data_IF_300955799646
#
_entry.id   IF_300955799646
#
_cell.length_a   1.000
_cell.length_b   1.000
_cell.length_c   1.000
_cell.angle_alpha   90.00
_cell.angle_beta   90.00
_cell.angle_gamma   90.00
#
_symmetry.space_group_name_H-M   'P 1'
#
loop_
_entity.id
_entity.type
_entity.pdbx_description
1 polymer ?
#
# COMPACT_ATOMS: atom_id res chain seq x y z
N UNK A 1 -6.36 -22.91 1.48
CA UNK A 1 -6.14 -21.15 1.49
C UNK A 1 -7.86 -20.67 1.82
N UNK A 2 -8.52 -20.52 0.86
CA UNK A 2 -10.00 -19.97 0.94
C UNK A 2 -10.49 -19.88 2.34
N UNK A 3 -10.41 -20.88 3.22
CA UNK A 3 -11.08 -21.48 4.22
C UNK A 3 -9.90 -20.78 5.68
N UNK A 4 -8.79 -20.50 4.95
CA UNK A 4 -7.25 -20.34 6.08
C UNK A 4 -7.87 -18.76 6.18
N UNK A 5 -8.37 -17.60 5.01
CA UNK A 5 -8.69 -16.49 4.95
C UNK A 5 -10.08 -16.41 5.74
N UNK A 6 -10.82 -17.43 5.99
CA UNK A 6 -12.16 -17.22 6.44
C UNK A 6 -13.46 -17.27 5.26
N UNK A 7 -12.65 -17.48 3.95
CA UNK A 7 -13.65 -17.22 3.27
C UNK A 7 -13.00 -16.45 1.76
N UNK A 8 -14.04 -16.59 0.61
CA UNK A 8 -13.81 -16.00 -0.69
C UNK A 8 -13.12 -14.71 -0.76
N UNK A 9 -13.84 -13.70 -0.28
CA UNK A 9 -14.26 -12.28 -0.35
C UNK A 9 -12.77 -12.11 0.69
N UNK A 10 -12.73 -12.53 1.48
CA UNK A 10 -11.52 -11.90 2.11
C UNK A 10 -10.21 -12.31 1.47
N UNK A 11 -9.87 -13.36 0.93
CA UNK A 11 -8.86 -14.17 0.08
C UNK A 11 -8.82 -13.01 -0.98
N UNK A 12 -9.86 -12.87 -1.94
CA UNK A 12 -9.62 -11.53 -2.82
C UNK A 12 -9.32 -10.33 -2.18
N UNK A 13 -9.94 -10.30 -1.31
CA UNK A 13 -9.32 -8.36 -0.80
C UNK A 13 -7.92 -8.71 -0.61
N UNK A 14 -7.12 -9.91 0.39
CA UNK A 14 -5.98 -9.91 0.53
C UNK A 14 -5.37 -10.15 -0.92
N UNK A 15 -5.46 -10.80 -2.24
CA UNK A 15 -4.70 -10.98 -3.39
C UNK A 15 -4.90 -9.00 -4.11
N UNK A 16 -6.03 -8.68 -3.59
CA UNK A 16 -5.83 -6.78 -4.46
C UNK A 16 -5.08 -6.26 -3.95
N UNK A 17 -4.80 -6.16 -2.60
CA UNK A 17 -3.86 -6.01 -1.73
C UNK A 17 -2.52 -6.20 -2.30
N UNK A 18 -1.81 -7.44 -2.24
CA UNK A 18 -0.92 -8.00 -2.54
C UNK A 18 -0.26 -7.63 -3.87
N UNK A 19 -1.23 -7.15 -5.22
CA UNK A 19 -1.55 -6.73 -6.07
C UNK A 19 -0.32 -5.91 -6.29
N UNK A 20 -1.74 -4.60 -5.67
CA UNK A 20 -1.44 -3.25 -5.30
C UNK A 20 -0.16 -2.76 -4.53
N UNK A 21 0.11 -3.82 -4.14
CA UNK A 21 1.78 -3.67 -3.09
C UNK A 21 3.25 -4.25 -4.10
N UNK A 22 2.72 -5.13 -4.70
CA UNK A 22 3.72 -5.73 -5.77
C UNK A 22 3.79 -4.41 -6.63
N UNK A 23 2.61 -4.11 -7.56
CA UNK A 23 3.17 -2.59 -8.54
C UNK A 23 3.43 -2.10 -7.91
N UNK A 24 3.24 -1.04 -6.82
CA UNK A 24 3.54 0.24 -5.98
C UNK A 24 5.60 -0.05 -5.35
N UNK A 25 5.27 -1.22 -5.49
CA UNK A 25 7.39 -1.49 -4.86
C UNK A 25 7.64 -1.99 -6.60
N UNK A 26 7.27 -2.54 -7.05
CA UNK A 26 7.83 -2.92 -8.22
C UNK A 26 7.74 -1.10 -9.14
N UNK A 27 7.65 -0.55 -9.06
CA UNK A 27 7.46 0.84 -9.65
C UNK A 27 8.57 1.62 -8.91
N UNK A 28 8.44 1.74 -7.56
CA UNK A 28 9.41 2.48 -6.96
C UNK A 28 10.56 2.09 -6.74
N UNK A 29 11.14 0.73 -7.04
CA UNK A 29 12.41 0.01 -6.93
C UNK A 29 13.37 -0.37 -8.15
N UNK A 30 12.05 -0.85 -9.01
CA UNK A 30 12.74 -0.77 -10.72
C UNK A 30 12.57 -0.21 -11.76
N UNK A 31 11.77 0.18 -11.72
CA UNK A 31 10.74 1.69 -12.55
C UNK A 31 11.24 2.73 -11.94
N UNK A 32 12.15 2.76 -11.08
CA UNK A 32 12.12 4.40 -10.31
C UNK A 32 11.88 5.88 -11.40
N UNK A 33 12.91 5.59 -12.14
CA UNK A 33 12.62 6.64 -13.04
C UNK A 33 11.54 7.34 -13.60
N UNK A 34 11.62 6.36 -14.31
CA UNK A 34 10.09 6.16 -15.00
C UNK A 34 8.84 6.48 -13.64
N UNK A 35 8.64 6.30 -12.52
CA UNK A 35 7.80 6.89 -11.91
C UNK A 35 7.90 8.20 -11.32
N UNK A 36 9.21 8.38 -10.73
CA UNK A 36 9.50 10.06 -10.81
C UNK A 36 9.13 10.85 -11.31
N UNK A 37 9.37 10.40 -13.12
CA UNK A 37 9.39 11.49 -13.95
C UNK A 37 8.04 11.21 -14.56
N UNK A 38 6.73 10.25 -14.06
CA UNK A 38 5.38 10.55 -14.17
C UNK A 38 4.60 11.53 -13.44
N UNK A 39 5.19 11.93 -12.16
CA UNK A 39 4.96 12.98 -11.53
C UNK A 39 5.65 14.45 -11.40
N UNK A 40 6.74 14.25 -11.85
CA UNK A 40 7.79 15.55 -12.04
C UNK A 40 8.94 15.90 -11.23
N UNK A 41 8.44 14.91 -9.90
CA UNK A 41 9.28 14.77 -8.55
C UNK A 41 10.60 15.35 -8.79
N UNK A 42 11.08 15.14 -10.31
CA UNK A 42 12.62 15.42 -10.44
C UNK A 42 14.09 14.23 -9.83
N UNK A 43 15.59 13.68 -10.66
CA UNK A 43 16.16 12.79 -10.21
C UNK A 43 16.19 12.89 -8.69
N UNK A 44 16.48 14.00 -8.41
CA UNK A 44 16.61 14.10 -6.47
C UNK A 44 15.38 13.57 -6.20
N UNK A 45 14.39 12.76 -6.03
CA UNK A 45 13.27 12.42 -5.52
C UNK A 45 13.67 10.71 -5.35
N UNK A 46 14.50 10.44 -6.48
CA UNK A 46 15.21 8.46 -6.76
C UNK A 46 15.25 8.05 -5.00
N UNK A 47 16.25 8.58 -4.34
CA UNK A 47 16.13 8.31 -3.11
C UNK A 47 14.82 7.66 -1.91
N UNK A 48 14.15 9.10 -1.99
CA UNK A 48 13.27 8.73 -1.19
C UNK A 48 12.18 7.62 -1.92
N UNK A 49 11.68 7.89 -3.28
CA UNK A 49 11.04 6.79 -3.71
C UNK A 49 11.34 5.21 -3.55
N UNK A 50 13.01 5.22 -3.69
CA UNK A 50 13.43 4.06 -3.05
C UNK A 50 12.85 3.81 -1.73
N UNK A 51 13.28 4.35 -0.92
CA UNK A 51 13.04 4.50 0.26
C UNK A 51 11.59 3.57 0.61
N UNK A 52 10.77 4.67 0.26
CA UNK A 52 9.04 4.29 0.06
C UNK A 52 8.81 2.49 -0.47
N UNK A 53 9.85 2.71 -1.45
CA UNK A 53 10.02 1.51 -2.23
C UNK A 53 9.94 -0.06 -1.41
N UNK A 54 10.70 0.39 -0.49
CA UNK A 54 11.33 -0.78 0.30
C UNK A 54 10.32 -1.51 1.33
N UNK A 55 9.76 -0.23 1.76
CA UNK A 55 8.64 -0.37 2.43
C UNK A 55 7.15 -1.34 2.34
N UNK A 56 7.13 -0.79 1.01
CA UNK A 56 5.72 -1.44 0.21
C UNK A 56 6.10 -3.23 -0.33
N UNK A 57 7.39 -2.68 -0.74
CA UNK A 57 7.98 -4.08 -1.11
C UNK A 57 8.07 -5.28 0.02
N UNK A 58 8.62 -4.70 1.33
CA UNK A 58 8.46 -5.98 2.88
C UNK A 58 7.01 -6.07 2.54
N UNK A 59 6.29 -5.47 2.52
CA UNK A 59 4.80 -5.33 2.89
C UNK A 59 4.21 -6.33 1.75
N UNK A 60 4.82 -6.59 0.50
CA UNK A 60 4.69 -7.36 -0.75
C UNK A 60 5.39 -8.99 -0.38
N UNK A 61 6.51 -8.48 -0.33
CA UNK A 61 6.91 -10.09 0.24
C UNK A 61 6.34 -10.58 1.20
N UNK A 62 5.95 -9.81 2.61
CA UNK A 62 5.30 -10.82 4.01
C UNK A 62 3.84 -11.19 3.26
N UNK A 63 3.53 -10.54 2.53
CA UNK A 63 1.57 -10.60 2.09
C UNK A 63 1.64 -12.32 1.40
N UNK A 64 2.80 -12.00 0.09
CA UNK A 64 2.92 -13.74 -0.27
C UNK A 64 3.11 -14.94 0.30
N UNK A 65 4.22 -14.52 1.83
CA UNK A 65 4.93 -15.53 2.59
C UNK A 65 3.22 -15.91 2.82
N UNK A 66 2.45 -15.13 3.61
CA UNK A 66 1.48 -15.36 4.31
C UNK A 66 -0.13 -16.12 3.88
N UNK A 67 0.29 -15.32 2.42
CA UNK A 67 -1.09 -16.47 1.26
C UNK A 67 -0.81 -18.01 1.38
N UNK A 68 0.76 -18.27 1.42
CA UNK A 68 0.64 -19.86 1.99
C UNK A 68 1.03 -20.57 2.86
N UNK A 69 1.49 -19.63 4.02
CA UNK A 69 1.50 -20.03 5.52
C UNK A 69 0.51 -20.05 6.09
N UNK A 70 -0.63 -19.47 5.83
CA UNK A 70 -1.63 -18.69 6.16
C UNK A 70 -1.64 -17.55 7.07
N UNK A 71 -2.36 -16.60 7.44
CA UNK A 71 -2.60 -15.16 8.29
C UNK A 71 -2.98 -15.38 9.35
N UNK A 72 -2.72 -16.46 9.86
CA UNK A 72 -3.07 -17.02 11.27
C UNK A 72 -2.23 -16.01 12.48
N UNK A 73 -2.82 -15.40 13.49
CA UNK A 73 -1.75 -14.11 14.00
C UNK A 73 -1.26 -13.22 13.43
N UNK A 74 -1.59 -13.11 12.23
CA UNK A 74 -1.17 -11.29 11.47
C UNK A 74 -1.55 -10.42 11.56
N UNK A 75 -2.16 -10.07 12.60
CA UNK A 75 -2.80 -8.98 13.17
C UNK A 75 -1.82 -7.78 12.98
N UNK A 76 -0.91 -7.71 13.25
CA UNK A 76 -0.22 -6.68 13.91
C UNK A 76 0.51 -6.02 12.58
N UNK A 77 0.68 -7.10 10.50
CA UNK A 77 0.96 -6.64 9.64
C UNK A 77 -0.34 -6.24 8.87
N UNK A 78 -1.67 -6.42 9.61
CA UNK A 78 -2.63 -6.15 8.66
C UNK A 78 -3.07 -4.63 9.20
N UNK A 79 -2.80 -4.38 10.76
CA UNK A 79 -2.75 -3.29 11.33
C UNK A 79 -1.52 -2.34 10.80
N UNK A 80 -1.06 -2.77 10.80
CA UNK A 80 0.10 -1.96 9.84
C UNK A 80 -0.28 -1.41 8.55
N UNK A 81 -0.39 -2.50 7.96
CA UNK A 81 -1.16 -1.77 6.53
C UNK A 81 -2.59 -0.81 6.32
N UNK A 82 -3.27 -0.85 7.48
CA UNK A 82 -4.33 -0.39 7.96
C UNK A 82 -3.87 1.21 8.15
N UNK A 83 -2.89 1.46 9.35
CA UNK A 83 -2.56 2.51 9.54
C UNK A 83 -1.43 3.40 8.87
N UNK A 84 -0.92 2.57 7.86
CA UNK A 84 -0.12 3.20 6.86
C UNK A 84 -0.81 3.63 5.23
N UNK A 85 -1.96 2.89 5.51
CA UNK A 85 -2.83 3.45 4.46
C UNK A 85 -3.93 4.80 5.06
N UNK A 86 -4.11 4.75 6.12
CA UNK A 86 -4.84 6.15 6.88
C UNK A 86 -3.77 7.49 6.95
N UNK A 87 -2.11 7.27 7.34
CA UNK A 87 -1.62 7.98 7.51
C UNK A 87 -1.29 8.62 5.67
N UNK A 88 -1.01 8.00 4.97
CA UNK A 88 -0.93 8.16 3.26
C UNK A 88 -2.01 9.07 2.77
N UNK A 89 -3.17 8.67 3.68
CA UNK A 89 -4.34 9.04 3.02
C UNK A 89 -4.71 11.02 3.16
N UNK A 90 -4.18 10.85 4.73
CA UNK A 90 -4.39 12.07 5.23
C UNK A 90 -2.99 13.00 4.94
N UNK A 91 -1.84 12.66 5.09
CA UNK A 91 -0.86 13.57 4.43
C UNK A 91 -0.80 13.80 3.00
N UNK A 92 -0.99 13.08 1.67
CA UNK A 92 -1.26 12.82 0.63
C UNK A 92 -2.33 13.96 0.08
N UNK A 93 -3.64 13.90 0.84
CA UNK A 93 -4.73 14.77 0.73
C UNK A 93 -3.96 16.01 0.72
N UNK A 94 -2.97 16.65 2.08
CA UNK A 94 -2.51 17.78 2.70
C UNK A 94 -1.17 18.32 1.40
N UNK A 95 -0.73 17.23 0.76
CA UNK A 95 0.60 17.58 -0.07
C UNK A 95 -0.52 18.11 -1.37
N UNK A 96 -1.37 17.27 -2.01
CA UNK A 96 -1.93 17.48 -3.10
C UNK A 96 -3.01 18.66 -3.21
N UNK A 97 -3.50 19.24 -1.86
CA UNK A 97 -4.29 20.63 -1.64
C UNK A 97 -3.17 21.42 -0.82
N UNK A 98 -1.80 21.41 -1.19
CA UNK A 98 -0.71 22.57 -0.69
C UNK A 98 0.44 23.40 -1.67
N UNK A 99 0.64 23.99 -1.33
CA UNK A 99 2.27 24.96 -1.89
C UNK A 99 3.07 23.94 -2.73
N UNK A 100 3.06 22.75 -2.37
CA UNK A 100 3.84 21.48 -2.41
C UNK A 100 3.25 20.77 -3.87
N UNK A 101 2.02 20.90 -4.17
CA UNK A 101 1.60 20.72 -5.48
C UNK A 101 1.64 21.51 -6.40
N UNK A 102 1.71 23.05 -6.29
CA UNK A 102 2.12 24.34 -7.25
C UNK A 102 3.93 24.33 -7.26
N UNK A 103 4.43 23.56 -7.33
CA UNK A 103 6.03 23.61 -7.47
C UNK A 103 5.61 23.74 -9.11
N UNK A 104 6.59 23.90 -9.84
CA UNK A 104 6.88 23.73 -11.46
C UNK A 104 7.41 22.44 -11.93
N UNK A 105 6.59 21.97 -13.03
CA UNK A 105 6.60 20.68 -13.57
C UNK A 105 6.10 19.71 -12.35
N UNK A 106 6.29 19.69 -11.12
CA UNK A 106 5.19 18.82 -10.34
C UNK A 106 4.05 18.18 -10.74
N UNK A 107 3.72 16.99 -11.19
CA UNK A 107 2.06 16.72 -10.98
C UNK A 107 1.63 15.71 -9.97
N UNK A 108 1.40 16.52 -9.09
CA UNK A 108 0.40 16.37 -7.53
C UNK A 108 -0.86 15.69 -8.16
N UNK A 109 -1.20 14.22 -8.66
CA UNK A 109 -2.16 14.00 -8.50
C UNK A 109 -3.91 13.32 -7.40
N UNK A 110 -4.59 13.39 -7.77
CA UNK A 110 -5.48 12.67 -6.60
C UNK A 110 -5.26 11.06 -6.32
N UNK A 111 -4.27 10.38 -7.20
CA UNK A 111 -3.48 9.09 -6.81
C UNK A 111 -3.17 9.27 -5.25
N UNK A 112 -2.51 10.32 -5.27
CA UNK A 112 -1.74 10.37 -3.96
C UNK A 112 -2.34 9.99 -2.16
N UNK A 113 -3.97 10.16 -2.44
CA UNK A 113 -4.73 9.96 -1.38
C UNK A 113 -5.83 9.15 -1.86
N UNK A 114 -6.21 8.84 -3.11
CA UNK A 114 -7.47 7.98 -3.38
C UNK A 114 -6.42 6.86 -3.56
N UNK A 115 -5.80 5.97 -3.83
CA UNK A 115 -5.04 4.65 -3.74
C UNK A 115 -4.88 4.40 -2.12
N UNK A 116 -4.16 5.15 -1.16
CA UNK A 116 -4.48 4.80 0.04
C UNK A 116 -5.92 4.59 0.78
N UNK A 117 -7.11 5.40 0.24
CA UNK A 117 -8.23 5.70 0.79
C UNK A 117 -8.54 3.79 0.16
N UNK A 118 -8.48 3.15 -0.92
CA UNK A 118 -9.07 2.33 -1.00
C UNK A 118 -8.33 0.89 -0.78
N UNK A 119 -6.75 1.61 0.03
CA UNK A 119 -6.11 0.66 0.61
C UNK A 119 -6.87 0.34 2.26
N UNK A 120 -6.95 1.21 2.68
CA UNK A 120 -7.58 1.64 4.08
C UNK A 120 -9.17 0.36 4.52
N UNK A 121 -9.77 0.97 3.10
CA UNK A 121 -11.19 0.07 3.22
C UNK A 121 -11.20 -1.40 3.06
N UNK A 122 -10.13 -1.71 2.04
CA UNK A 122 -9.48 -3.29 2.11
C UNK A 122 -9.03 -4.06 3.16
N UNK A 123 -7.92 -3.37 4.10
CA UNK A 123 -7.48 -3.71 4.94
C UNK A 123 -8.48 -3.49 6.30
N UNK A 124 -9.54 -2.69 6.18
CA UNK A 124 -10.74 -2.41 7.38
C UNK A 124 -11.37 -3.71 7.15
N UNK A 125 -11.66 -4.56 5.99
CA UNK A 125 -12.90 -5.86 5.50
C UNK A 125 -12.02 -6.84 6.08
N UNK A 126 -10.66 -6.73 5.78
CA UNK A 126 -9.79 -8.10 6.75
C UNK A 126 -9.77 -7.94 8.16
N UNK A 127 -9.32 -7.10 8.79
CA UNK A 127 -9.62 -6.48 10.27
C UNK A 127 -10.91 -7.00 11.09
N UNK A 128 -11.76 -6.54 9.84
CA UNK A 128 -13.25 -7.10 10.80
C UNK A 128 -13.54 -8.33 10.45
N UNK A 129 -13.49 -8.95 8.80
CA UNK A 129 -14.07 -9.65 8.77
C UNK A 129 -13.16 -10.72 9.16
N UNK A 130 -11.58 -11.28 9.36
CA UNK A 130 -11.12 -11.99 9.69
C UNK A 130 -10.30 -12.08 10.99
N UNK A 131 -11.10 -11.22 11.98
CA UNK A 131 -11.00 -11.14 13.06
C UNK A 131 -10.72 -12.02 14.38
N UNK A 132 -11.27 -13.41 14.24
CA UNK A 132 -10.78 -14.50 14.68
C UNK A 132 -9.75 -15.35 14.28
N UNK A 133 -9.26 -15.02 13.15
CA UNK A 133 -7.76 -15.75 12.70
C UNK A 133 -6.76 -14.69 12.79
N UNK A 134 -6.77 -13.29 12.65
CA UNK A 134 -5.58 -12.68 12.97
C UNK A 134 -5.44 -12.71 14.49
N UNK A 135 -6.01 -12.11 14.85
CA UNK A 135 -6.41 -11.72 16.49
C UNK A 135 -6.11 -13.38 17.78
N UNK A 136 -6.25 -14.37 17.28
CA UNK A 136 -6.07 -15.67 17.45
C UNK A 136 -4.72 -16.42 17.33
#
# INVERSE_FOLDING_TARGET
MVESFGGSLNLIVWIVLLVGAIYYSYRCLFQTKAFVDQYGFGDSAVFMTRFAGTQVGAAAVISLVLLFIGPQGAWAFVAWGWTQSLLATVFGYQTVNSEWANVEGVKATAEGYLAPIVFLILNTVLLVNMGSILYG
#
